data_IF_685879651758
#
_entry.id   IF_685879651758
#
_cell.length_a   1.000
_cell.length_b   1.000
_cell.length_c   1.000
_cell.angle_alpha   90.00
_cell.angle_beta   90.00
_cell.angle_gamma   90.00
#
_symmetry.space_group_name_H-M   'P 1'
#
loop_
_entity.id
_entity.type
_entity.pdbx_description
1 polymer ?
#
# COMPACT_ATOMS: atom_id res chain seq x y z
N UNK A 1 0.42 -3.47 12.71
CA UNK A 1 0.72 -1.60 12.55
C UNK A 1 1.26 -1.28 13.74
N UNK A 2 1.90 -0.14 13.20
CA UNK A 2 1.87 0.97 13.75
C UNK A 2 2.12 2.56 13.63
N UNK A 3 2.13 3.14 14.04
CA UNK A 3 2.27 4.71 13.73
C UNK A 3 3.22 5.86 14.37
N UNK A 4 3.85 6.09 14.22
CA UNK A 4 4.37 7.39 15.40
C UNK A 4 4.68 8.45 14.68
N UNK A 5 4.17 9.95 15.05
CA UNK A 5 3.48 10.67 14.61
C UNK A 5 4.15 11.80 15.79
N UNK A 6 4.67 13.10 15.51
CA UNK A 6 5.17 14.46 15.70
C UNK A 6 3.84 15.49 16.10
N UNK A 7 2.55 14.79 15.33
CA UNK A 7 1.40 15.17 15.32
C UNK A 7 0.63 14.99 16.29
N UNK A 8 -0.12 15.24 17.31
CA UNK A 8 -1.24 14.82 18.00
C UNK A 8 -2.82 14.62 17.10
N UNK A 9 -3.26 13.42 16.58
CA UNK A 9 -4.04 13.09 15.47
C UNK A 9 -4.85 13.76 16.85
N UNK A 10 -6.49 14.07 16.01
CA UNK A 10 -7.43 14.27 16.54
C UNK A 10 -8.35 12.81 17.24
N UNK A 11 -8.26 11.58 16.46
CA UNK A 11 -8.97 10.87 16.76
C UNK A 11 -7.77 9.04 16.13
N UNK A 12 -8.25 8.15 17.02
CA UNK A 12 -7.32 7.18 16.35
C UNK A 12 -7.83 5.89 16.03
N UNK A 13 -8.47 5.09 14.97
CA UNK A 13 -9.58 4.23 15.32
C UNK A 13 -8.56 2.69 14.56
N UNK A 14 -8.45 1.93 15.70
CA UNK A 14 -8.02 0.71 15.08
C UNK A 14 -9.26 -0.38 14.41
N UNK A 15 -8.58 -1.24 13.39
CA UNK A 15 -9.13 -2.59 12.56
C UNK A 15 -10.23 -1.76 11.46
N UNK A 16 -11.09 -1.99 11.17
CA UNK A 16 -12.00 -2.15 10.06
C UNK A 16 -13.23 -1.64 10.39
N UNK A 17 -13.71 -2.16 11.65
CA UNK A 17 -14.54 -2.89 11.98
C UNK A 17 -15.80 -4.00 12.00
N UNK A 18 -15.15 -4.97 11.13
CA UNK A 18 -15.09 -6.15 10.76
C UNK A 18 -14.75 -7.70 11.36
N UNK A 19 -15.40 -7.93 12.22
CA UNK A 19 -14.52 -8.97 13.33
C UNK A 19 -13.89 -9.82 12.86
N UNK A 20 -14.21 -10.67 11.48
CA UNK A 20 -13.40 -11.45 10.71
C UNK A 20 -12.09 -10.84 9.92
N UNK A 21 -12.18 -9.55 9.75
CA UNK A 21 -10.78 -8.84 9.69
C UNK A 21 -10.03 -8.56 10.47
N UNK A 22 -10.75 -7.93 11.29
CA UNK A 22 -9.93 -7.30 12.76
C UNK A 22 -8.69 -8.17 14.11
N UNK A 23 -9.06 -9.95 13.64
CA UNK A 23 -8.40 -10.11 14.53
C UNK A 23 -6.78 -9.53 14.43
N UNK A 24 -6.28 -9.52 13.40
CA UNK A 24 -4.69 -9.57 13.13
C UNK A 24 -4.01 -8.14 13.04
N UNK A 25 -4.56 -7.04 13.44
CA UNK A 25 -4.63 -5.73 13.95
C UNK A 25 -3.70 -4.88 12.91
N UNK A 26 -4.23 -5.18 11.65
CA UNK A 26 -3.93 -4.80 10.27
C UNK A 26 -3.79 -3.47 9.91
N UNK A 27 -4.86 -2.90 10.39
CA UNK A 27 -5.46 -1.14 10.27
C UNK A 27 -5.23 -0.16 11.32
N UNK A 28 -4.73 0.77 11.18
CA UNK A 28 -4.78 1.52 11.60
C UNK A 28 -4.63 3.22 11.20
N UNK A 29 -5.83 3.89 11.78
CA UNK A 29 -6.16 5.03 11.39
C UNK A 29 -6.43 6.37 12.01
N UNK A 30 -5.87 7.13 11.63
CA UNK A 30 -5.33 8.78 12.54
C UNK A 30 -6.05 9.88 11.60
N UNK A 31 -7.19 10.19 12.74
CA UNK A 31 -7.80 11.50 11.92
C UNK A 31 -6.65 12.56 12.51
N UNK A 32 -6.10 13.36 10.89
CA UNK A 32 -5.70 14.68 11.24
C UNK A 32 -6.33 15.59 10.88
N UNK A 33 -6.02 16.92 11.07
CA UNK A 33 -7.23 18.28 10.58
C UNK A 33 -7.69 18.32 9.47
N UNK A 34 -6.93 17.60 8.49
CA UNK A 34 -6.85 17.95 6.73
C UNK A 34 -7.52 16.43 6.60
N UNK A 35 -7.10 14.88 6.69
CA UNK A 35 -7.00 13.93 5.65
C UNK A 35 -7.25 12.73 7.52
N UNK A 36 -7.33 11.83 6.92
CA UNK A 36 -7.27 10.31 7.61
C UNK A 36 -5.73 9.71 7.21
N UNK A 37 -5.00 9.87 7.83
CA UNK A 37 -3.67 8.36 7.85
C UNK A 37 -4.05 7.27 7.93
N UNK A 38 -4.37 6.38 6.84
CA UNK A 38 -4.40 5.02 7.39
C UNK A 38 -3.50 4.14 7.17
N UNK A 39 -2.44 3.41 8.11
CA UNK A 39 -1.64 2.53 7.74
C UNK A 39 -1.98 1.15 7.90
N UNK A 40 -2.00 0.22 7.05
CA UNK A 40 -2.08 -0.58 6.60
C UNK A 40 -1.29 -1.87 6.14
N UNK A 41 -1.14 -2.93 6.59
CA UNK A 41 -0.54 -4.07 5.74
C UNK A 41 -1.33 -5.45 5.99
N UNK A 42 -1.95 -5.26 4.37
CA UNK A 42 -2.87 -6.33 3.70
C UNK A 42 -2.67 -7.50 3.86
N UNK A 43 -3.33 -8.49 4.04
CA UNK A 43 -3.23 -9.69 4.22
C UNK A 43 -2.48 -10.20 3.06
N UNK A 44 -1.28 -11.16 3.28
CA UNK A 44 -0.96 -11.91 2.26
C UNK A 44 -1.80 -13.13 1.34
N UNK A 45 -1.73 -13.77 0.26
CA UNK A 45 -2.54 -14.37 -0.04
C UNK A 45 -1.35 -16.47 0.66
N UNK A 46 -0.68 -16.26 1.17
CA UNK A 46 0.22 -17.13 1.50
C UNK A 46 0.62 -18.58 0.57
N UNK A 47 1.59 -19.05 1.58
CA UNK A 47 1.62 -20.43 0.78
C UNK A 47 1.08 -20.80 -0.08
N UNK A 48 1.23 -21.23 -1.20
CA UNK A 48 0.10 -21.91 -2.38
C UNK A 48 -0.91 -21.44 -2.44
N UNK A 49 -1.08 -19.80 -2.01
CA UNK A 49 -2.24 -19.51 -2.29
C UNK A 49 -3.56 -19.29 -1.40
N UNK A 50 -3.32 -20.29 -0.66
CA UNK A 50 -4.35 -20.50 0.71
C UNK A 50 -5.29 -19.55 1.07
N UNK A 51 -4.78 -18.45 0.99
CA UNK A 51 -5.47 -17.25 1.45
C UNK A 51 -6.15 -16.35 0.34
N UNK A 52 -5.93 -16.73 -0.88
CA UNK A 52 -6.29 -16.07 -1.91
C UNK A 52 -7.90 -15.59 -1.66
N UNK A 53 -8.42 -16.52 -1.64
CA UNK A 53 -10.26 -16.34 -1.41
C UNK A 53 -10.34 -15.05 -0.25
N UNK A 54 -10.10 -15.77 1.01
CA UNK A 54 -9.62 -14.50 2.11
C UNK A 54 -9.45 -13.11 1.60
N UNK A 55 -8.42 -12.97 0.91
CA UNK A 55 -7.71 -11.90 0.70
C UNK A 55 -8.46 -11.00 -0.04
N UNK A 56 -9.10 -11.53 -1.49
CA UNK A 56 -10.20 -10.77 -1.96
C UNK A 56 -11.67 -10.35 -0.91
N UNK A 57 -12.21 -11.17 -0.53
CA UNK A 57 -12.97 -10.54 0.83
C UNK A 57 -12.47 -9.61 1.26
N UNK A 58 -11.11 -9.24 2.10
CA UNK A 58 -10.78 -8.27 2.68
C UNK A 58 -10.26 -7.33 2.24
N UNK A 59 -10.46 -7.27 0.68
CA UNK A 59 -9.95 -6.36 -0.41
C UNK A 59 -11.07 -5.35 -0.66
N UNK A 60 -12.41 -6.02 -0.71
CA UNK A 60 -13.30 -5.38 -0.86
C UNK A 60 -14.10 -4.53 0.48
N UNK A 61 -13.64 -5.24 1.50
CA UNK A 61 -13.88 -4.23 2.77
C UNK A 61 -13.52 -3.20 3.34
N UNK A 62 -11.81 -3.51 2.96
CA UNK A 62 -11.14 -2.34 3.13
C UNK A 62 -11.42 -1.52 2.15
N UNK A 63 -11.41 -1.39 0.59
CA UNK A 63 -11.94 -0.64 0.07
C UNK A 63 -13.06 0.55 0.82
N UNK A 64 -14.36 -0.54 0.49
CA UNK A 64 -15.41 -0.37 1.42
C UNK A 64 -15.40 1.14 2.55
N UNK A 65 -14.52 0.47 3.19
CA UNK A 65 -14.09 1.30 5.17
C UNK A 65 -13.18 2.63 4.52
N UNK A 66 -12.17 2.40 3.63
CA UNK A 66 -11.86 3.76 2.98
C UNK A 66 -12.20 4.74 2.56
N UNK A 67 -13.83 4.23 1.66
CA UNK A 67 -14.84 5.04 1.07
C UNK A 67 -15.27 5.42 2.05
N UNK A 68 -15.77 4.97 3.44
CA UNK A 68 -16.56 5.45 4.33
C UNK A 68 -15.88 6.59 5.16
N UNK A 69 -14.39 6.66 5.41
CA UNK A 69 -13.62 7.75 5.97
C UNK A 69 -13.79 9.22 4.77
N UNK A 70 -13.15 8.72 3.23
CA UNK A 70 -13.61 9.39 2.49
C UNK A 70 -14.53 10.36 2.48
N UNK A 71 -15.89 9.80 2.67
CA UNK A 71 -17.00 10.67 2.60
C UNK A 71 -16.87 12.22 3.87
N UNK A 72 -15.98 12.20 4.68
CA UNK A 72 -15.88 12.59 5.95
C UNK A 72 -14.44 13.80 5.40
N UNK A 73 -13.61 13.26 5.49
CA UNK A 73 -12.06 14.06 4.64
C UNK A 73 -11.23 13.19 3.68
N UNK A 74 -10.42 14.11 3.26
CA UNK A 74 -9.32 13.01 2.35
C UNK A 74 -8.87 12.13 2.68
N UNK A 75 -8.06 10.65 2.11
CA UNK A 75 -7.72 10.05 2.80
C UNK A 75 -6.37 9.57 2.46
N UNK A 76 -5.43 9.32 2.77
CA UNK A 76 -3.61 8.84 2.62
C UNK A 76 -3.56 7.70 3.57
N UNK A 77 -3.54 6.25 2.24
CA UNK A 77 -3.57 4.98 2.53
C UNK A 77 -1.85 4.82 2.72
N UNK A 78 -1.24 4.04 3.32
CA UNK A 78 0.26 3.77 3.68
C UNK A 78 0.40 2.66 3.92
N UNK A 79 1.47 1.84 3.50
CA UNK A 79 1.66 0.45 3.72
C UNK A 79 2.15 -0.54 2.86
N UNK A 80 2.54 -1.72 3.21
CA UNK A 80 2.16 -2.82 2.48
C UNK A 80 0.69 -3.41 2.05
N UNK A 81 0.74 -3.33 0.65
CA UNK A 81 -0.48 -3.88 0.09
C UNK A 81 -0.85 -5.12 -0.14
N UNK A 82 0.76 -5.84 -0.48
CA UNK A 82 0.80 -7.35 -0.70
C UNK A 82 0.86 -7.62 -2.27
N UNK A 83 0.67 -6.78 -3.16
CA UNK A 83 1.08 -6.62 -4.54
C UNK A 83 1.41 -5.82 -5.27
N UNK A 84 2.12 -6.61 -6.39
CA UNK A 84 2.72 -5.73 -7.24
C UNK A 84 1.65 -5.20 -8.53
N UNK A 85 1.16 -3.77 -8.84
CA UNK A 85 0.34 -3.29 -9.16
C UNK A 85 0.19 -3.80 -11.09
N UNK A 86 1.32 -3.22 -11.32
CA UNK A 86 1.82 -3.72 -13.18
C UNK A 86 2.89 -3.97 -13.17
N UNK A 87 3.23 -4.20 -14.88
CA UNK A 87 4.44 -5.09 -14.92
C UNK A 87 5.95 -4.46 -14.60
N UNK A 88 5.98 -3.26 -14.03
CA UNK A 88 6.68 -2.01 -14.46
C UNK A 88 7.07 -2.15 -12.09
N UNK A 89 6.36 -3.14 -11.46
CA UNK A 89 6.58 -2.66 -9.95
C UNK A 89 7.13 -4.20 -9.76
N UNK A 90 7.56 -5.18 -10.85
CA UNK A 90 8.09 -6.39 -10.24
C UNK A 90 9.08 -6.89 -11.27
N UNK A 91 10.57 -7.18 -11.10
CA UNK A 91 11.48 -7.36 -11.45
C UNK A 91 11.29 -8.84 -12.99
N UNK A 92 10.29 -9.72 -12.67
CA UNK A 92 10.00 -10.80 -13.46
C UNK A 92 8.41 -10.99 -13.54
N UNK A 93 8.04 -9.91 -14.10
CA UNK A 93 6.24 -10.45 -14.44
C UNK A 93 5.69 -11.85 -15.02
N UNK A 94 6.58 -11.98 -15.98
CA UNK A 94 6.35 -13.25 -16.58
C UNK A 94 6.31 -14.33 -15.93
N UNK A 95 7.34 -14.36 -15.03
CA UNK A 95 7.79 -15.77 -14.09
C UNK A 95 6.35 -15.89 -13.22
N UNK A 96 5.98 -14.35 -12.89
CA UNK A 96 5.21 -14.83 -11.36
C UNK A 96 3.78 -14.23 -11.76
N UNK A 97 3.07 -14.02 -13.01
CA UNK A 97 2.22 -13.61 -13.12
C UNK A 97 0.95 -14.88 -13.08
N UNK A 98 -0.32 -14.94 -12.35
CA UNK A 98 -1.24 -15.92 -11.87
C UNK A 98 -0.31 -17.19 -10.77
N UNK A 99 1.02 -16.81 -10.83
CA UNK A 99 1.43 -18.20 -10.18
C UNK A 99 2.22 -17.46 -8.53
N UNK A 100 2.56 -16.83 -8.52
CA UNK A 100 3.02 -16.36 -7.11
C UNK A 100 2.26 -14.82 -6.53
N UNK A 101 1.93 -15.41 -4.77
CA UNK A 101 1.13 -14.23 -4.01
C UNK A 101 1.88 -13.45 -4.16
N UNK A 102 1.07 -12.30 -4.42
CA UNK A 102 1.58 -10.59 -4.43
C UNK A 102 1.65 -10.35 -6.14
N UNK A 103 1.14 -11.05 -6.53
CA UNK A 103 1.01 -11.15 -8.34
C UNK A 103 0.11 -11.85 -9.19
N UNK A 104 -1.37 -12.07 -8.27
CA UNK A 104 -2.29 -12.66 -8.83
C UNK A 104 -3.38 -12.14 -9.90
N UNK A 105 -3.71 -12.17 -10.34
CA UNK A 105 -4.93 -11.33 -11.35
C UNK A 105 -5.85 -10.70 -10.39
N UNK A 106 -6.03 -11.56 -9.43
CA UNK A 106 -7.08 -11.29 -8.06
C UNK A 106 -6.71 -10.26 -7.51
N UNK A 107 -5.53 -10.19 -6.87
CA UNK A 107 -4.84 -9.01 -5.80
C UNK A 107 -4.77 -7.68 -6.37
N UNK A 108 -4.33 -7.84 -8.22
CA UNK A 108 -4.36 -6.69 -8.96
C UNK A 108 -5.54 -6.19 -8.93
N UNK A 109 -6.40 -7.31 -9.27
CA UNK A 109 -7.69 -6.58 -9.53
C UNK A 109 -8.50 -5.77 -8.31
N UNK A 110 -7.48 -6.21 -7.09
CA UNK A 110 -8.07 -5.53 -5.79
C UNK A 110 -7.29 -4.06 -5.79
N UNK A 111 -5.75 -3.67 -6.56
CA UNK A 111 -5.58 -2.62 -6.61
C UNK A 111 -6.31 -1.81 -7.37
N UNK A 112 -6.54 -2.05 -8.64
CA UNK A 112 -7.30 -1.38 -9.74
C UNK A 112 -8.70 -0.89 -9.11
N UNK A 113 -9.28 -2.08 -8.00
CA UNK A 113 -10.63 -1.59 -7.56
C UNK A 113 -10.02 -0.01 -6.46
N UNK A 114 -9.01 -0.06 -5.86
CA UNK A 114 -8.65 1.23 -5.37
C UNK A 114 -8.46 2.27 -6.20
N UNK A 115 -7.57 1.86 -7.22
CA UNK A 115 -7.15 3.46 -8.01
C UNK A 115 -8.50 3.65 -9.08
N UNK A 116 -9.15 2.78 -9.43
CA UNK A 116 -10.25 3.14 -10.02
C UNK A 116 -11.39 3.61 -9.81
N UNK A 117 -11.36 3.41 -8.19
CA UNK A 117 -12.26 3.97 -6.87
C UNK A 117 -11.74 5.31 -6.27
N UNK A 118 -11.20 6.01 -7.07
CA UNK A 118 -10.44 7.16 -6.71
C UNK A 118 -9.53 7.85 -6.08
N UNK A 119 -8.26 6.22 -5.48
CA UNK A 119 -7.30 6.88 -5.15
C UNK A 119 -6.16 6.69 -5.75
N UNK A 120 -5.17 7.69 -5.68
CA UNK A 120 -3.89 7.97 -6.49
C UNK A 120 -2.89 6.86 -6.41
N UNK A 121 -2.23 6.48 -7.28
CA UNK A 121 -0.50 5.66 -6.26
C UNK A 121 0.07 7.18 -6.74
N UNK A 122 0.59 7.39 -5.89
CA UNK A 122 1.36 8.91 -5.40
C UNK A 122 2.79 8.61 -6.42
N UNK A 123 3.46 7.14 -6.26
CA UNK A 123 4.60 7.38 -6.94
C UNK A 123 4.60 7.14 -8.66
N UNK A 124 3.60 6.65 -8.92
CA UNK A 124 3.06 6.25 -10.35
C UNK A 124 2.70 7.66 -10.58
N UNK A 125 2.37 8.38 -10.05
CA UNK A 125 2.11 9.70 -10.88
C UNK A 125 2.82 10.42 -10.90
N UNK A 126 4.30 10.40 -9.78
CA UNK A 126 5.12 11.26 -10.30
C UNK A 126 6.38 10.91 -11.06
N UNK A 127 6.53 9.25 -10.93
CA UNK A 127 7.84 8.04 -11.93
C UNK A 127 7.17 7.30 -13.03
N UNK A 128 5.87 7.76 -13.48
CA UNK A 128 4.86 6.84 -14.53
C UNK A 128 5.75 5.56 -14.92
N UNK A 129 6.79 5.77 -15.91
CA UNK A 129 7.69 5.13 -16.72
C UNK A 129 8.97 4.70 -15.84
N UNK A 130 9.17 4.83 -14.23
CA UNK A 130 10.52 4.45 -13.50
C UNK A 130 10.77 2.77 -13.26
N UNK A 131 11.66 2.51 -14.02
CA UNK A 131 11.67 1.10 -13.92
C UNK A 131 12.79 0.60 -12.89
N UNK A 132 12.38 -0.47 -12.33
CA UNK A 132 13.76 -1.22 -11.27
C UNK A 132 13.43 -0.72 -10.07
N UNK A 133 12.23 0.18 -9.80
CA UNK A 133 12.50 1.09 -8.54
C UNK A 133 11.28 0.18 -7.32
N UNK A 134 11.82 -0.47 -6.30
CA UNK A 134 11.43 -1.76 -5.65
C UNK A 134 11.21 -1.13 -4.37
N UNK A 135 10.36 -1.61 -2.94
CA UNK A 135 10.43 -1.80 -2.06
C UNK A 135 10.55 -2.91 -0.79
N UNK A 136 10.77 -3.88 -1.95
CA UNK A 136 11.38 -5.25 -1.15
C UNK A 136 11.88 -5.93 -1.88
N UNK A 137 12.44 -6.79 -1.34
CA UNK A 137 13.60 -7.97 -1.82
C UNK A 137 13.44 -9.09 -1.13
N UNK A 138 13.47 -10.39 -1.63
CA UNK A 138 13.50 -11.72 -0.98
C UNK A 138 15.04 -11.68 -0.25
N UNK A 139 14.87 -12.09 0.82
CA UNK A 139 16.38 -12.60 1.68
C UNK A 139 17.40 -13.34 0.81
N UNK A 140 16.60 -14.62 -0.07
CA UNK A 140 16.93 -15.44 -0.45
C UNK A 140 17.93 -15.10 -1.76
N UNK A 141 18.83 -15.86 -2.46
CA UNK A 141 19.60 -15.77 -3.68
C UNK A 141 20.00 -14.67 -3.60
N UNK A 142 20.28 -13.55 -2.57
CA UNK A 142 20.93 -12.48 -2.76
C UNK A 142 19.97 -11.73 -3.82
N UNK A 143 18.93 -11.48 -3.53
CA UNK A 143 17.79 -10.37 -4.38
C UNK A 143 18.10 -9.67 -4.65
N UNK A 144 18.44 -8.56 -3.48
CA UNK A 144 18.58 -7.03 -3.44
C UNK A 144 19.85 -6.67 -4.20
N UNK A 145 21.06 -7.09 -4.06
CA UNK A 145 22.24 -7.03 -4.64
C UNK A 145 21.82 -7.32 -6.24
N UNK A 146 20.98 -8.17 -7.07
CA UNK A 146 20.81 -8.40 -8.14
C UNK A 146 19.20 -7.24 -8.87
N UNK A 147 18.84 -6.45 -7.73
CA UNK A 147 17.34 -5.92 -7.57
C UNK A 147 16.18 -6.72 -8.57
N UNK A 148 16.12 -7.50 -7.62
CA UNK A 148 15.07 -8.47 -8.14
C UNK A 148 14.35 -8.73 -7.26
N UNK A 149 13.11 -7.39 -7.22
CA UNK A 149 12.39 -6.79 -5.99
C UNK A 149 11.15 -6.68 -6.61
N UNK A 150 10.23 -6.52 -5.63
CA UNK A 150 9.15 -5.76 -5.70
C UNK A 150 8.43 -4.51 -5.42
N UNK A 151 7.86 -3.36 -5.98
CA UNK A 151 7.03 -2.30 -5.05
C UNK A 151 5.81 -3.05 -4.99
N UNK A 152 5.93 -3.44 -3.47
CA UNK A 152 4.38 -3.50 -2.68
C UNK A 152 3.95 -3.14 -1.90
N UNK A 153 4.94 -1.78 -1.10
CA UNK A 153 4.61 -1.02 -0.42
C UNK A 153 4.29 0.81 -0.93
N UNK A 154 2.68 0.85 -0.74
CA UNK A 154 2.68 2.12 -1.16
C UNK A 154 2.37 3.29 -0.63
N UNK A 155 2.12 4.47 -1.47
CA UNK A 155 1.38 5.73 -0.74
C UNK A 155 0.55 6.06 -1.35
N UNK A 156 -1.10 6.00 -1.37
CA UNK A 156 -2.02 6.16 -2.34
C UNK A 156 -3.00 7.39 -1.58
N UNK A 157 -3.77 8.14 -2.00
CA UNK A 157 -4.11 9.44 -1.50
C UNK A 157 -5.62 9.49 -2.20
N UNK A 158 -6.41 10.07 -1.70
CA UNK A 158 -8.03 10.61 -2.46
C UNK A 158 -7.13 11.46 -3.75
N UNK A 159 -8.03 10.92 -5.09
CA UNK A 159 -7.50 11.88 -6.01
C UNK A 159 -7.74 13.36 -5.80
N UNK A 160 -9.03 13.63 -5.15
CA UNK A 160 -8.97 15.06 -4.81
C UNK A 160 -8.02 15.77 -3.98
N UNK A 161 -7.31 15.03 -3.09
CA UNK A 161 -6.15 15.70 -2.31
C UNK A 161 -4.75 15.26 -3.26
N UNK A 162 -4.46 14.74 -4.09
CA UNK A 162 -3.21 14.55 -5.12
C UNK A 162 -2.58 15.90 -5.45
N UNK A 163 -3.28 17.24 -5.57
CA UNK A 163 -2.65 18.49 -5.55
C UNK A 163 -1.94 18.89 -4.08
N UNK A 164 -1.77 17.97 -3.13
CA UNK A 164 -0.98 18.58 -1.67
C UNK A 164 0.07 17.96 -1.48
N UNK A 165 -0.07 16.90 -2.67
CA UNK A 165 1.65 15.82 -2.64
C UNK A 165 2.17 16.67 -3.55
N UNK A 166 3.69 17.21 -2.80
CA UNK A 166 4.74 17.38 -3.83
C UNK A 166 5.56 16.58 -4.29
N UNK A 167 5.75 15.33 -3.45
CA UNK A 167 6.92 14.34 -4.35
C UNK A 167 6.31 13.09 -3.68
N UNK A 168 7.06 11.68 -4.07
CA UNK A 168 6.73 10.20 -3.60
C UNK A 168 7.86 9.90 -3.46
N UNK A 169 8.96 8.94 -3.06
CA UNK A 169 9.81 8.52 -2.94
C UNK A 169 9.85 7.02 -2.46
N UNK A 170 11.26 6.36 -2.97
CA UNK A 170 10.86 4.89 -2.20
C UNK A 170 12.70 5.27 -2.01
N UNK A 171 13.21 4.61 -0.76
CA UNK A 171 14.74 4.62 -0.01
C UNK A 171 15.29 3.69 -0.01
N UNK A 172 15.77 2.74 -1.36
CA UNK A 172 16.24 2.04 -1.71
C UNK A 172 17.82 1.63 -1.08
N UNK A 173 18.62 2.31 -1.02
CA UNK A 173 19.08 2.94 -0.08
C UNK A 173 19.51 2.47 1.32
N UNK A 174 18.58 2.26 1.74
CA UNK A 174 18.70 1.54 3.62
C UNK A 174 17.98 0.52 3.88
N UNK A 175 19.08 -0.08 4.57
CA UNK A 175 19.13 -1.64 4.81
C UNK A 175 19.20 -1.46 6.04
N UNK A 176 18.78 -2.72 6.53
CA UNK A 176 18.50 -3.40 7.49
C UNK A 176 16.79 -4.12 7.72
N UNK A 177 16.47 -4.11 6.52
CA UNK A 177 14.94 -5.49 6.51
C UNK A 177 14.70 -5.76 5.04
N UNK A 178 14.15 -6.43 4.56
CA UNK A 178 13.99 -7.08 3.11
C UNK A 178 13.06 -6.02 2.76
N UNK A 179 12.20 -5.09 3.25
CA UNK A 179 11.34 -3.65 2.98
C UNK A 179 12.71 -2.51 3.06
N UNK A 180 12.59 -1.60 2.19
CA UNK A 180 12.85 -0.12 2.52
C UNK A 180 11.98 0.72 2.24
N UNK A 181 12.57 1.77 3.20
CA UNK A 181 11.25 3.07 3.31
C UNK A 181 10.45 3.48 2.38
N UNK A 182 9.01 3.82 1.89
CA UNK A 182 8.60 5.01 1.05
C UNK A 182 7.85 5.62 2.23
N UNK A 183 7.56 6.83 0.98
CA UNK A 183 7.04 8.09 1.46
C UNK A 183 6.65 9.04 0.94
N UNK A 184 6.07 10.17 1.46
CA UNK A 184 5.13 11.55 0.42
C UNK A 184 5.93 12.36 1.10
N UNK A 185 5.91 13.66 0.77
CA UNK A 185 6.12 15.15 0.87
C UNK A 185 4.75 15.76 0.42
N UNK A 186 4.06 16.18 1.56
CA UNK A 186 2.62 16.91 1.57
C UNK A 186 3.19 18.37 1.67
N UNK A 187 2.26 19.30 1.25
CA UNK A 187 2.63 20.43 0.81
C UNK A 187 0.81 21.32 2.03
N UNK A 188 1.18 21.25 3.34
CA UNK A 188 -0.09 21.54 4.35
C UNK A 188 0.21 22.82 4.62
N UNK A 189 -0.83 23.72 5.42
CA UNK A 189 -0.56 24.78 5.66
C UNK A 189 -0.74 24.73 7.47
N UNK A 190 0.53 25.29 7.51
CA UNK A 190 0.72 25.31 9.10
C UNK A 190 -0.62 25.55 10.23
#
# INVERSE_FOLDING_TARGET
>A
TAVISKIRPLNVTKDIGIKEHDSEGRVLSLELEQFFLVNVYVPNSGAELGRLGYRQEWDIAFFSYLKSLEKIKPVVVCGDLNVAHKNIDLARPKENYNKTAGYMQEEINGMDRLTEGGFTDTFRHFYPDATGRYSWWSFRAGARPKNIGWRIDYFLVSTPFLPKVKDAFIREEINGSDHCPVGIILDLPD
#
